data_IF_363261812100
#
_entry.id   IF_363261812100
#
_cell.length_a   1.000
_cell.length_b   1.000
_cell.length_c   1.000
_cell.angle_alpha   90.00
_cell.angle_beta   90.00
_cell.angle_gamma   90.00
#
_symmetry.space_group_name_H-M   'P 1'
#
loop_
_entity.id
_entity.type
_entity.pdbx_description
1 polymer ?
#
# COMPACT_ATOMS: atom_id res chain seq x y z
N UNK A 1 11.82 -5.16 15.11
CA UNK A 1 10.77 -4.29 15.26
C UNK A 1 11.43 -3.28 14.25
N UNK A 2 10.35 -2.74 13.11
CA UNK A 2 11.45 -1.80 11.92
C UNK A 2 10.50 -0.81 12.14
N UNK A 3 10.89 0.58 12.17
CA UNK A 3 10.51 1.57 12.14
C UNK A 3 10.38 2.02 10.39
N UNK A 4 9.39 2.81 10.04
CA UNK A 4 9.55 3.57 8.71
C UNK A 4 10.63 3.48 8.25
N UNK A 5 11.35 4.32 8.81
CA UNK A 5 12.66 4.92 8.95
C UNK A 5 13.95 4.20 8.29
N UNK A 6 13.92 2.88 8.87
CA UNK A 6 15.27 2.02 8.62
C UNK A 6 15.54 1.66 7.64
N UNK A 7 16.67 1.38 6.93
CA UNK A 7 17.04 1.15 6.06
C UNK A 7 16.58 -0.19 5.35
N UNK A 8 15.71 -1.05 5.95
CA UNK A 8 15.33 -2.39 5.51
C UNK A 8 13.52 -2.18 5.41
N UNK A 9 13.05 -0.83 5.71
CA UNK A 9 11.98 -0.57 5.43
C UNK A 9 11.33 -0.21 4.08
N UNK A 10 10.47 -0.87 3.86
CA UNK A 10 10.20 -0.97 2.23
C UNK A 10 8.05 -1.00 2.20
N UNK A 11 7.48 0.06 1.50
CA UNK A 11 6.54 0.18 1.52
C UNK A 11 5.81 0.47 0.57
N UNK A 12 5.11 -0.48 -0.14
CA UNK A 12 4.59 -0.45 -1.79
C UNK A 12 3.76 1.00 -1.58
N UNK A 13 3.60 1.98 -2.21
CA UNK A 13 2.84 3.27 -2.53
C UNK A 13 2.24 3.66 -3.62
N UNK A 14 1.26 4.64 -3.80
CA UNK A 14 0.85 5.14 -5.10
C UNK A 14 0.39 6.52 -4.94
N UNK A 15 0.90 7.08 -5.61
CA UNK A 15 1.27 9.10 -5.89
C UNK A 15 -0.35 8.68 -6.65
N UNK A 16 -1.21 10.14 -5.81
CA UNK A 16 -2.01 11.18 -6.69
C UNK A 16 -1.69 12.21 -6.70
N UNK A 17 -2.21 13.04 -7.96
CA UNK A 17 -3.26 12.33 -8.90
C UNK A 17 -2.84 11.29 -9.83
N UNK A 18 -1.43 11.12 -10.26
CA UNK A 18 -1.11 10.10 -11.32
C UNK A 18 -1.28 8.78 -11.07
N UNK A 19 -1.61 8.11 -10.19
CA UNK A 19 -1.71 7.13 -9.93
C UNK A 19 -0.82 6.16 -10.21
N UNK A 20 -0.05 7.02 -10.28
CA UNK A 20 1.70 5.83 -10.12
C UNK A 20 1.98 5.02 -8.65
N UNK A 21 2.52 3.77 -9.00
CA UNK A 21 3.63 3.13 -8.27
C UNK A 21 4.37 3.15 -7.90
N UNK A 22 5.21 3.14 -6.56
CA UNK A 22 6.79 3.37 -6.34
C UNK A 22 6.46 2.91 -4.89
N UNK A 23 8.02 2.47 -4.03
CA UNK A 23 8.24 2.20 -3.18
C UNK A 23 8.66 2.74 -2.58
N UNK A 24 8.40 3.37 -1.14
CA UNK A 24 8.80 3.89 -0.29
C UNK A 24 10.03 3.10 0.47
N UNK A 25 10.95 3.55 0.46
CA UNK A 25 12.21 3.55 0.82
C UNK A 25 12.95 3.89 2.31
N UNK A 26 13.25 3.86 3.34
CA UNK A 26 13.60 4.04 4.74
C UNK A 26 15.07 4.13 3.93
N UNK A 27 15.72 5.62 4.52
CA UNK A 27 16.95 5.93 4.53
C UNK A 27 17.70 5.85 5.44
N UNK A 28 17.04 6.42 6.66
CA UNK A 28 17.39 6.55 8.07
C UNK A 28 17.48 7.95 7.91
N UNK A 29 16.60 8.97 7.27
CA UNK A 29 16.27 10.32 7.17
C UNK A 29 14.73 10.71 7.50
N UNK A 30 14.45 11.84 7.95
CA UNK A 30 13.35 12.05 8.00
C UNK A 30 12.37 12.22 6.75
N UNK A 31 13.04 11.59 5.70
CA UNK A 31 12.28 12.12 4.59
C UNK A 31 13.03 11.00 3.54
N UNK A 32 12.09 9.69 3.69
CA UNK A 32 12.77 8.59 2.91
C UNK A 32 12.21 9.15 1.45
N UNK A 33 12.29 8.07 0.54
CA UNK A 33 13.20 8.26 -0.75
C UNK A 33 12.11 7.79 -1.49
N UNK A 34 11.22 7.73 -2.75
CA UNK A 34 10.84 7.69 -3.69
C UNK A 34 11.89 6.42 -4.88
N UNK A 35 11.71 5.16 -4.62
CA UNK A 35 11.91 4.56 -5.58
C UNK A 35 10.97 3.58 -6.60
N UNK A 36 11.99 3.53 -7.69
CA UNK A 36 10.98 2.67 -8.63
C UNK A 36 9.88 3.53 -9.08
N UNK A 37 9.65 4.74 -9.18
CA UNK A 37 8.83 5.53 -9.91
C UNK A 37 8.72 5.43 -11.62
N UNK A 38 7.65 5.10 -12.19
CA UNK A 38 8.14 4.67 -13.19
C UNK A 38 7.90 5.65 -14.59
N UNK A 39 7.15 6.95 -14.10
CA UNK A 39 7.07 7.86 -14.96
C UNK A 39 7.44 9.35 -13.43
N UNK A 40 8.42 9.92 -13.82
CA UNK A 40 8.95 10.42 -12.66
C UNK A 40 8.26 12.23 -12.92
N UNK A 41 8.39 12.03 -14.43
CA UNK A 41 7.66 13.87 -15.04
C UNK A 41 5.93 14.01 -14.60
N UNK A 42 5.66 12.83 -14.26
CA UNK A 42 4.08 13.41 -13.79
C UNK A 42 4.36 13.40 -12.46
N UNK A 43 5.47 13.18 -11.69
CA UNK A 43 5.30 13.23 -10.25
C UNK A 43 5.54 14.65 -9.58
N UNK A 44 4.83 15.40 -9.23
CA UNK A 44 5.26 16.89 -9.01
C UNK A 44 5.35 16.78 -7.31
N UNK A 45 6.37 17.74 -7.00
CA UNK A 45 5.85 18.09 -5.37
C UNK A 45 4.72 18.83 -4.77
N UNK A 46 4.31 18.48 -3.86
CA UNK A 46 3.38 18.37 -3.42
C UNK A 46 1.77 17.53 -3.22
N UNK A 47 2.09 16.49 -4.28
CA UNK A 47 1.04 15.11 -4.46
C UNK A 47 1.23 14.12 -3.58
N UNK A 48 0.15 13.66 -3.13
CA UNK A 48 -0.45 12.55 -2.34
C UNK A 48 0.25 11.44 -2.53
N UNK A 49 0.73 11.24 -1.06
CA UNK A 49 1.26 9.28 -1.16
C UNK A 49 0.43 8.56 -0.15
N UNK A 50 -0.20 7.90 -1.02
CA UNK A 50 -1.08 6.61 -0.15
C UNK A 50 -0.52 5.24 -0.28
N UNK A 51 -0.32 4.55 0.66
CA UNK A 51 -0.27 3.04 0.77
C UNK A 51 -1.29 2.08 -0.71
N UNK A 52 -0.51 1.32 -1.03
CA UNK A 52 -1.09 0.99 -2.18
C UNK A 52 -1.71 -0.43 -1.64
N UNK A 53 -1.01 -1.29 -0.53
CA UNK A 53 -2.09 -2.21 -0.31
C UNK A 53 -1.46 -3.57 -0.71
N UNK A 54 -0.13 -3.67 -2.06
CA UNK A 54 -0.01 -4.93 -2.34
C UNK A 54 0.99 -5.13 -1.52
N UNK A 55 1.63 -5.07 -0.44
CA UNK A 55 2.39 -5.81 0.15
C UNK A 55 1.84 -6.64 0.86
N UNK A 56 0.57 -6.43 1.02
CA UNK A 56 -0.03 -7.33 2.02
C UNK A 56 -0.33 -6.98 3.66
N UNK A 57 0.64 -6.19 4.39
CA UNK A 57 1.07 -5.81 5.11
C UNK A 57 0.30 -4.18 5.55
N UNK A 58 0.09 -3.46 4.70
CA UNK A 58 -1.16 -2.41 4.95
C UNK A 58 -1.84 -2.24 4.19
N UNK A 59 -3.32 -1.76 4.71
CA UNK A 59 -4.16 -1.64 4.08
C UNK A 59 -4.20 -0.76 2.80
N UNK A 60 -4.73 -0.62 1.58
CA UNK A 60 -4.62 0.56 0.24
C UNK A 60 -5.27 2.00 0.93
N UNK A 61 -4.85 2.82 0.47
CA UNK A 61 -5.58 4.40 0.88
C UNK A 61 -5.09 5.21 2.49
N UNK A 62 -3.72 4.46 3.04
CA UNK A 62 -3.49 5.51 4.36
C UNK A 62 -2.98 6.50 3.35
N UNK A 63 -2.82 7.18 4.15
CA UNK A 63 -2.05 9.02 3.94
C UNK A 63 -0.43 8.84 4.76
N UNK A 64 0.66 8.27 3.64
CA UNK A 64 1.68 8.25 4.00
C UNK A 64 2.38 9.59 4.13
N UNK A 65 2.16 10.53 3.42
CA UNK A 65 2.85 11.71 3.45
C UNK A 65 2.61 12.56 1.89
N UNK A 66 3.39 13.64 1.51
CA UNK A 66 3.35 14.09 0.55
C UNK A 66 4.73 14.01 -0.31
N UNK A 67 4.73 14.78 -1.52
CA UNK A 67 5.95 14.31 -2.32
C UNK A 67 6.74 15.71 -2.20
N UNK A 68 7.84 15.66 -2.00
CA UNK A 68 8.91 16.71 -1.76
C UNK A 68 10.69 16.85 -2.81
N UNK A 69 10.89 17.25 -3.25
CA UNK A 69 12.14 16.83 -3.88
C UNK A 69 13.04 17.56 -2.93
N UNK A 70 14.11 16.57 -2.93
CA UNK A 70 15.21 16.65 -2.15
C UNK A 70 16.34 17.54 -2.95
N UNK A 71 17.49 17.80 -1.87
CA UNK A 71 18.58 18.99 -2.08
C UNK A 71 19.25 17.96 -3.46
N UNK A 72 19.22 16.31 -3.05
CA UNK A 72 19.58 15.36 -3.99
C UNK A 72 19.48 15.03 -5.03
N UNK A 73 18.18 16.15 -5.53
CA UNK A 73 17.59 15.63 -6.97
C UNK A 73 16.46 14.90 -7.16
N UNK A 74 16.27 13.85 -5.76
CA UNK A 74 15.48 12.57 -5.32
C UNK A 74 14.06 13.15 -5.21
N UNK A 75 13.29 12.39 -5.63
CA UNK A 75 11.57 12.20 -5.06
C UNK A 75 11.84 11.77 -3.56
N UNK A 76 11.29 12.47 -2.58
CA UNK A 76 11.42 11.99 -1.27
C UNK A 76 10.09 12.70 -0.73
N UNK A 77 9.25 11.79 0.29
CA UNK A 77 8.06 11.79 0.89
C UNK A 77 8.48 12.85 2.84
N UNK A 78 7.92 13.48 2.43
CA UNK A 78 7.26 14.33 3.81
C UNK A 78 6.53 13.55 4.77
N UNK A 79 6.82 12.87 5.47
CA UNK A 79 6.03 12.08 5.73
C UNK A 79 4.78 13.00 6.63
N UNK A 80 3.47 12.01 6.61
CA UNK A 80 2.41 13.25 7.51
C UNK A 80 2.44 12.78 8.70
N UNK A 81 2.90 11.89 9.66
CA UNK A 81 2.94 11.33 10.98
C UNK A 81 4.29 12.91 11.41
N UNK A 82 4.12 12.85 12.44
CA UNK A 82 4.58 14.15 13.08
C UNK A 82 5.26 13.30 13.97
N UNK A 83 6.69 12.46 14.13
CA UNK A 83 7.02 11.91 15.03
C UNK A 83 7.46 12.24 16.19
N UNK A 84 7.61 13.09 16.38
CA UNK A 84 7.94 14.11 17.49
C UNK A 84 6.45 14.42 18.35
N UNK A 85 4.98 14.77 17.93
CA UNK A 85 4.24 14.18 18.38
C UNK A 85 3.26 13.30 17.53
N UNK A 86 3.89 12.17 18.05
CA UNK A 86 2.63 11.03 17.78
C UNK A 86 2.04 10.55 19.33
N UNK A 87 0.30 11.31 19.24
CA UNK A 87 -0.59 11.07 20.09
C UNK A 87 -0.70 10.08 20.25
N UNK A 88 -1.32 9.25 18.82
CA UNK A 88 -2.40 7.76 19.07
C UNK A 88 -0.96 7.13 17.58
N UNK A 89 -0.62 5.58 18.25
CA UNK A 89 -0.31 4.52 17.00
C UNK A 89 -0.85 3.34 17.10
N UNK A 90 -1.31 3.32 15.81
CA UNK A 90 -2.13 2.17 14.69
C UNK A 90 -1.57 1.28 15.37
N UNK A 91 -1.69 0.09 15.50
CA UNK A 91 -0.75 -1.11 15.26
C UNK A 91 -1.77 -1.90 14.87
N UNK A 92 -1.41 -1.66 13.37
CA UNK A 92 -2.24 -3.30 11.98
C UNK A 92 -1.69 -4.15 12.33
N UNK A 93 -2.44 -5.26 12.97
CA UNK A 93 -1.78 -6.39 12.75
C UNK A 93 -2.65 -7.34 10.88
N UNK A 94 -1.75 -6.76 10.22
CA UNK A 94 -1.95 -7.78 8.69
C UNK A 94 -2.20 -9.05 9.39
N UNK A 95 -2.79 -9.54 9.26
CA UNK A 95 -3.08 -11.35 8.86
C UNK A 95 -3.04 -11.56 7.53
N UNK A 96 -1.58 -12.08 6.88
CA UNK A 96 -1.90 -12.52 5.68
C UNK A 96 -3.04 -13.41 5.70
N UNK A 97 -3.77 -12.68 4.62
CA UNK A 97 -4.60 -13.63 3.89
C UNK A 97 -4.21 -14.41 2.80
N UNK A 98 -4.53 -15.73 2.99
CA UNK A 98 -3.92 -16.95 2.74
C UNK A 98 -4.36 -16.62 1.01
N UNK A 99 -3.13 -16.98 0.59
CA UNK A 99 -2.82 -16.62 -0.83
C UNK A 99 -3.34 -17.98 -1.51
N UNK A 100 -4.25 -17.72 -2.32
CA UNK A 100 -4.88 -19.19 -2.85
C UNK A 100 -3.84 -19.35 -3.92
N UNK A 101 -3.24 -20.41 -3.87
CA UNK A 101 -1.78 -20.91 -5.13
C UNK A 101 -2.95 -21.62 -6.11
N UNK A 102 -3.81 -21.91 -5.59
CA UNK A 102 -4.60 -23.20 -6.50
C UNK A 102 -6.20 -22.97 -6.97
N UNK A 103 -6.14 -22.64 -8.70
CA UNK A 103 -7.69 -21.87 -8.38
C UNK A 103 -8.60 -23.00 -8.22
N UNK A 104 -8.66 -24.01 -8.18
CA UNK A 104 -9.04 -25.49 -7.69
C UNK A 104 -10.08 -25.05 -6.35
N UNK A 105 -9.41 -24.05 -5.48
CA UNK A 105 -10.16 -23.66 -4.00
C UNK A 105 -11.40 -22.70 -3.80
N UNK A 106 -11.14 -21.83 -4.61
CA UNK A 106 -12.78 -20.78 -5.17
C UNK A 106 -14.33 -22.09 -4.46
N UNK A 107 -14.51 -22.81 -4.04
CA UNK A 107 -15.49 -22.65 -3.66
C UNK A 107 -16.61 -21.29 -3.55
N UNK A 108 -17.36 -21.47 -4.79
CA UNK A 108 -18.04 -20.60 -5.02
C UNK A 108 -19.70 -21.39 -4.62
N UNK A 109 -20.30 -20.60 -3.89
CA UNK A 109 -21.75 -20.63 -3.43
C UNK A 109 -22.53 -21.39 -4.74
N UNK A 110 -23.18 -22.34 -4.64
CA UNK A 110 -23.58 -22.97 -6.12
C UNK A 110 -25.13 -21.75 -6.47
N UNK A 111 -25.25 -21.21 -7.39
CA UNK A 111 -26.12 -20.24 -7.72
C UNK A 111 -26.68 -21.45 -8.30
N UNK A 112 -27.95 -21.46 -7.67
CA UNK A 112 -29.33 -22.23 -8.08
C UNK A 112 -30.09 -23.20 -6.95
N UNK A 113 -30.46 -22.46 -6.22
CA UNK A 113 -31.81 -23.17 -5.48
C UNK A 113 -32.64 -22.73 -6.32
N UNK A 114 -33.66 -23.11 -6.87
CA UNK A 114 -35.14 -22.72 -7.62
C UNK A 114 -35.78 -23.96 -8.66
N UNK A 115 -36.66 -24.92 -7.97
CA UNK A 115 -37.48 -25.20 -8.71
C UNK A 115 -37.92 -26.36 -9.74
N UNK A 116 -38.72 -27.40 -8.85
CA UNK A 116 -39.72 -28.55 -9.89
C UNK A 116 -38.99 -30.19 -9.77
N UNK A 117 -39.57 -30.59 -9.11
CA UNK A 117 -40.73 -31.29 -9.16
C UNK A 117 -40.30 -32.62 -10.15
N UNK A 118 -41.17 -33.59 -9.90
CA UNK A 118 -41.56 -34.78 -10.66
C UNK A 118 -41.13 -35.77 -11.71
N UNK A 119 -41.38 -36.84 -10.52
CA UNK A 119 -42.48 -38.28 -11.05
C UNK A 119 -41.54 -39.21 -11.76
N UNK A 120 -41.85 -40.76 -11.57
CA UNK A 120 -41.78 -42.01 -11.89
C UNK A 120 -40.67 -43.24 -11.58
N UNK A 121 -40.50 -44.55 -10.71
CA UNK A 121 -42.45 -45.16 -10.62
C UNK A 121 -41.49 -46.00 -9.48
#
# INVERSE_FOLDING_TARGET
MILLTDSNSRVPVTIQPSGQRAILAGDNSAAPVLDFVEDPEQVRPGDRVISSGDGGVFPAGLLVGHVALGRDQRQRVRLAADYERLEFLRVLRSHPSEAVRDPGSLVAPRPGGLSAEATDG
#
